data_IF_874744262965
#
_entry.id   IF_874744262965
#
_cell.length_a   1.000
_cell.length_b   1.000
_cell.length_c   1.000
_cell.angle_alpha   90.00
_cell.angle_beta   90.00
_cell.angle_gamma   90.00
#
_symmetry.space_group_name_H-M   'P 1'
#
loop_
_entity.id
_entity.type
_entity.pdbx_description
1 polymer ?
#
# COMPACT_ATOMS: atom_id res chain seq x y z
N UNK A 1 -24.03 -20.49 -35.61
CA UNK A 1 -23.56 -21.92 -35.03
C UNK A 1 -24.20 -22.87 -36.12
N UNK A 2 -23.18 -23.52 -37.05
CA UNK A 2 -23.42 -24.19 -38.12
C UNK A 2 -24.07 -25.30 -38.47
N UNK A 3 -25.71 -26.07 -38.32
CA UNK A 3 -26.31 -27.24 -38.20
C UNK A 3 -25.85 -28.19 -39.02
N UNK A 4 -25.71 -29.53 -39.43
CA UNK A 4 -25.49 -30.29 -40.05
C UNK A 4 -26.46 -31.13 -40.22
N UNK A 5 -27.41 -31.80 -41.31
CA UNK A 5 -27.78 -33.55 -41.23
C UNK A 5 -27.32 -34.09 -41.81
N UNK A 6 -27.50 -35.40 -41.52
CA UNK A 6 -26.87 -36.50 -42.39
C UNK A 6 -27.64 -37.51 -42.85
N UNK A 7 -28.12 -36.91 -44.16
CA UNK A 7 -28.99 -37.79 -45.18
C UNK A 7 -28.31 -39.07 -46.06
N UNK A 8 -28.46 -40.58 -45.83
CA UNK A 8 -28.09 -41.08 -46.96
C UNK A 8 -26.44 -41.15 -46.46
N UNK A 9 -26.03 -40.99 -45.27
CA UNK A 9 -24.66 -41.05 -45.03
C UNK A 9 -23.68 -40.37 -45.43
N UNK A 10 -24.42 -38.71 -45.94
CA UNK A 10 -23.39 -37.26 -46.47
C UNK A 10 -24.50 -36.50 -45.42
N UNK A 11 -23.27 -35.93 -45.45
CA UNK A 11 -23.46 -34.86 -44.77
C UNK A 11 -23.85 -32.88 -45.48
N UNK A 12 -25.02 -32.76 -45.05
CA UNK A 12 -26.18 -31.84 -45.86
C UNK A 12 -26.16 -30.61 -44.96
N UNK A 13 -25.96 -29.60 -45.23
CA UNK A 13 -26.70 -28.18 -44.03
C UNK A 13 -27.79 -28.48 -43.66
N UNK A 14 -28.23 -28.43 -42.53
CA UNK A 14 -29.59 -28.16 -42.23
C UNK A 14 -30.60 -27.77 -42.93
N UNK A 15 -31.53 -27.72 -43.36
CA UNK A 15 -32.29 -26.76 -44.56
C UNK A 15 -33.24 -25.85 -43.15
N UNK A 16 -33.35 -26.78 -42.06
CA UNK A 16 -34.60 -26.21 -41.15
C UNK A 16 -34.54 -25.11 -40.26
N UNK A 17 -33.13 -24.96 -40.39
CA UNK A 17 -32.70 -23.87 -39.23
C UNK A 17 -32.24 -22.28 -39.99
N UNK A 18 -32.07 -21.57 -39.54
CA UNK A 18 -31.84 -20.27 -40.47
C UNK A 18 -30.53 -20.57 -40.80
N UNK A 19 -30.02 -19.87 -41.75
CA UNK A 19 -28.63 -20.10 -42.40
C UNK A 19 -27.70 -18.83 -41.51
N UNK A 20 -27.05 -19.60 -41.31
CA UNK A 20 -25.82 -18.73 -40.50
C UNK A 20 -24.96 -18.02 -41.25
N UNK A 21 -24.64 -16.80 -41.39
CA UNK A 21 -24.70 -16.59 -39.91
C UNK A 21 -25.88 -15.65 -39.67
N UNK A 22 -26.52 -16.17 -38.64
CA UNK A 22 -27.55 -15.29 -37.69
C UNK A 22 -27.04 -14.15 -37.07
N UNK A 23 -27.79 -12.73 -37.32
CA UNK A 23 -27.23 -11.61 -36.68
C UNK A 23 -26.98 -11.36 -35.09
N UNK A 24 -26.41 -11.02 -34.62
CA UNK A 24 -25.36 -11.14 -33.41
C UNK A 24 -26.97 -10.13 -32.51
N UNK A 25 -27.50 -9.00 -32.59
CA UNK A 25 -28.37 -8.34 -32.14
C UNK A 25 -29.02 -7.99 -33.18
N UNK A 26 -30.42 -7.23 -32.99
CA UNK A 26 -31.19 -6.41 -33.37
C UNK A 26 -31.83 -5.13 -33.31
N UNK A 27 -31.48 -4.40 -34.11
CA UNK A 27 -32.16 -3.02 -33.67
C UNK A 27 -33.20 -2.80 -34.68
N UNK A 28 -34.17 -2.24 -34.72
CA UNK A 28 -34.96 -1.18 -35.49
C UNK A 28 -35.65 -2.04 -36.13
N UNK A 29 -35.50 -3.38 -35.99
CA UNK A 29 -35.79 -4.78 -36.55
C UNK A 29 -35.03 -5.34 -37.69
N UNK A 30 -33.76 -4.09 -37.70
CA UNK A 30 -32.99 -4.91 -38.76
C UNK A 30 -31.62 -5.24 -37.91
N UNK A 31 -30.78 -7.00 -38.21
CA UNK A 31 -30.14 -8.04 -37.57
C UNK A 31 -29.23 -7.20 -38.16
N UNK A 32 -27.83 -6.94 -37.22
CA UNK A 32 -26.47 -6.44 -37.03
C UNK A 32 -25.60 -7.65 -36.79
N UNK A 33 -24.49 -7.49 -36.93
CA UNK A 33 -23.68 -8.55 -37.06
C UNK A 33 -22.40 -7.43 -36.07
N UNK A 34 -21.91 -8.13 -35.35
CA UNK A 34 -20.10 -7.50 -34.93
C UNK A 34 -19.20 -7.26 -36.02
N UNK A 35 -19.62 -7.86 -36.86
CA UNK A 35 -18.18 -8.51 -37.50
C UNK A 35 -16.83 -9.19 -36.97
N UNK A 36 -16.56 -8.90 -35.87
CA UNK A 36 -15.68 -9.58 -34.81
C UNK A 36 -16.62 -10.56 -34.18
N UNK A 37 -15.46 -11.38 -33.47
CA UNK A 37 -16.36 -12.66 -32.37
C UNK A 37 -16.38 -11.65 -31.31
N UNK A 38 -17.59 -11.69 -30.59
CA UNK A 38 -18.23 -11.02 -29.36
C UNK A 38 -17.67 -11.53 -28.32
N UNK A 39 -16.38 -11.97 -27.86
CA UNK A 39 -16.01 -11.95 -26.85
C UNK A 39 -14.73 -11.14 -26.21
N UNK A 40 -14.63 -10.66 -25.59
CA UNK A 40 -13.62 -9.75 -24.71
C UNK A 40 -13.26 -10.37 -24.13
N UNK A 41 -11.73 -10.61 -24.41
CA UNK A 41 -10.65 -11.43 -23.52
C UNK A 41 -9.94 -10.59 -22.41
N UNK A 42 -9.89 -10.84 -21.42
CA UNK A 42 -9.59 -9.82 -20.40
C UNK A 42 -8.27 -11.05 -19.67
N UNK A 43 -6.68 -11.14 -20.50
CA UNK A 43 -6.20 -11.78 -20.38
C UNK A 43 -4.81 -11.55 -18.95
N UNK A 44 -4.79 -12.09 -17.70
CA UNK A 44 -4.01 -11.74 -16.27
C UNK A 44 -2.41 -11.67 -16.70
N UNK A 45 -1.77 -12.13 -17.55
CA UNK A 45 -0.65 -12.23 -17.96
C UNK A 45 -0.43 -12.66 -19.56
N UNK A 46 0.93 -12.90 -20.00
CA UNK A 46 1.22 -13.18 -21.55
C UNK A 46 0.84 -14.80 -21.02
N UNK A 47 0.73 -15.25 -20.36
CA UNK A 47 1.18 -16.74 -20.15
C UNK A 47 -0.65 -17.53 -20.25
N UNK A 48 -1.23 -16.88 -19.77
CA UNK A 48 -3.01 -16.33 -19.50
C UNK A 48 -2.80 -17.54 -17.89
N UNK A 49 -1.98 -17.82 -17.20
CA UNK A 49 -2.53 -17.95 -16.14
C UNK A 49 -2.85 -17.34 -14.71
N UNK A 50 -3.48 -18.18 -14.03
CA UNK A 50 -3.66 -17.43 -12.61
C UNK A 50 -2.85 -16.97 -12.15
N UNK A 51 -2.52 -15.95 -11.23
CA UNK A 51 -1.30 -15.29 -10.02
C UNK A 51 -1.00 -16.78 -9.58
N UNK A 52 -2.34 -17.28 -8.69
CA UNK A 52 -2.04 -18.36 -7.66
C UNK A 52 -0.94 -19.49 -8.28
N UNK A 53 -0.50 -19.70 -9.58
CA UNK A 53 0.13 -20.75 -10.11
C UNK A 53 1.29 -20.51 -9.64
N UNK A 54 2.02 -19.33 -9.55
CA UNK A 54 3.33 -18.89 -9.19
C UNK A 54 3.50 -19.38 -7.70
N UNK A 55 2.42 -19.36 -6.73
CA UNK A 55 3.52 -19.52 -5.33
C UNK A 55 2.56 -20.46 -4.82
N UNK A 56 1.47 -21.08 -5.36
CA UNK A 56 0.70 -22.25 -5.14
C UNK A 56 1.41 -23.32 -4.43
N UNK A 57 2.68 -23.80 -4.41
CA UNK A 57 3.54 -24.68 -3.94
C UNK A 57 3.96 -23.83 -2.42
N UNK A 58 4.23 -23.03 -1.84
CA UNK A 58 4.37 -22.33 -0.82
C UNK A 58 3.41 -22.26 -0.34
N UNK A 59 2.14 -22.24 -0.76
CA UNK A 59 1.06 -21.90 0.17
C UNK A 59 0.28 -23.56 0.44
N UNK A 60 0.35 -24.80 -0.22
CA UNK A 60 0.74 -25.62 0.09
C UNK A 60 1.75 -26.47 1.14
N UNK A 61 2.56 -26.00 1.14
CA UNK A 61 3.87 -26.55 1.65
C UNK A 61 3.36 -25.55 3.44
N UNK A 62 3.39 -24.56 3.43
CA UNK A 62 2.77 -23.69 4.51
C UNK A 62 1.69 -24.31 5.27
N UNK A 63 0.35 -24.87 4.42
CA UNK A 63 -0.84 -24.93 4.95
C UNK A 63 -0.06 -27.00 5.55
N UNK A 64 0.41 -27.74 4.79
CA UNK A 64 1.22 -28.73 5.13
C UNK A 64 2.05 -28.98 6.15
N UNK A 65 2.79 -28.15 6.60
CA UNK A 65 3.66 -27.73 7.98
C UNK A 65 2.76 -27.06 9.13
N UNK A 66 1.53 -26.22 9.10
CA UNK A 66 1.28 -25.59 10.08
C UNK A 66 0.09 -27.17 10.21
N UNK A 67 -0.45 -27.66 9.41
CA UNK A 67 -1.41 -29.16 9.56
C UNK A 67 -0.59 -30.07 10.96
N UNK A 68 0.59 -30.28 10.14
CA UNK A 68 1.48 -30.98 11.18
C UNK A 68 1.24 -30.97 12.06
N UNK A 69 2.10 -29.26 12.57
CA UNK A 69 2.36 -28.86 13.62
C UNK A 69 1.29 -28.64 14.66
N UNK A 70 -0.07 -28.54 14.11
CA UNK A 70 -1.34 -29.03 14.85
C UNK A 70 -1.94 -30.30 15.56
N UNK A 71 -1.33 -31.39 14.52
CA UNK A 71 -1.45 -32.65 14.80
C UNK A 71 -0.33 -33.06 15.70
N UNK A 72 0.85 -32.47 15.41
CA UNK A 72 1.85 -33.26 16.54
C UNK A 72 1.50 -32.51 18.22
N UNK A 73 0.95 -31.68 17.70
CA UNK A 73 0.87 -30.60 19.16
C UNK A 73 -0.29 -30.83 19.94
N UNK A 74 -1.35 -31.35 19.20
CA UNK A 74 -2.35 -32.34 19.90
C UNK A 74 -2.25 -33.48 20.63
N UNK A 75 -1.00 -34.25 19.50
CA UNK A 75 -0.91 -36.17 19.70
C UNK A 75 0.17 -35.38 21.20
N UNK A 76 1.06 -34.07 21.57
CA UNK A 76 1.85 -34.09 22.39
C UNK A 76 1.12 -33.99 23.81
N UNK A 77 -0.17 -34.45 23.80
CA UNK A 77 -1.24 -34.32 25.18
C UNK A 77 -0.80 -35.83 25.43
N UNK A 78 -0.59 -36.72 24.55
CA UNK A 78 -0.76 -38.04 24.69
C UNK A 78 0.68 -38.65 25.80
N UNK A 79 0.85 -38.84 26.92
CA UNK A 79 1.93 -39.09 27.29
C UNK A 79 2.52 -40.45 26.86
N UNK A 80 3.38 -41.09 26.53
CA UNK A 80 4.37 -42.57 26.67
C UNK A 80 4.91 -42.76 28.12
N UNK A 81 3.70 -43.95 28.49
CA UNK A 81 4.54 -44.38 29.64
C UNK A 81 5.86 -45.44 29.24
N UNK A 82 6.83 -45.32 29.52
CA UNK A 82 7.68 -46.42 30.08
C UNK A 82 7.85 -47.03 31.12
N UNK A 83 7.04 -48.12 31.34
CA UNK A 83 7.25 -48.86 32.23
C UNK A 83 8.36 -49.85 32.83
N UNK A 84 9.10 -50.15 33.63
CA UNK A 84 10.15 -50.60 34.51
C UNK A 84 9.65 -51.49 35.36
N UNK A 85 10.00 -52.87 35.29
CA UNK A 85 9.78 -53.99 36.28
C UNK A 85 8.25 -53.83 36.35
N UNK A 86 7.51 -54.11 35.58
CA UNK A 86 6.29 -53.58 35.93
C UNK A 86 5.41 -55.52 35.44
N UNK A 87 4.54 -55.95 37.23
CA UNK A 87 4.33 -57.35 37.31
C UNK A 87 2.77 -57.43 36.67
N UNK A 88 2.27 -56.66 36.25
CA UNK A 88 0.74 -56.59 35.78
C UNK A 88 0.75 -57.48 34.78
N UNK A 89 0.25 -58.53 34.67
CA UNK A 89 -0.26 -59.70 33.03
C UNK A 89 -0.96 -58.46 31.97
N UNK A 90 -1.46 -57.62 32.30
CA UNK A 90 -2.03 -56.75 31.28
C UNK A 90 -2.43 -55.19 31.37
N UNK A 91 -2.09 -54.95 30.11
CA UNK A 91 -1.83 -53.29 30.05
C UNK A 91 -3.38 -52.90 29.80
N UNK A 92 -4.60 -53.49 29.52
CA UNK A 92 -5.88 -52.52 29.70
C UNK A 92 -6.37 -52.96 31.61
N UNK A 93 -5.84 -53.27 31.86
CA UNK A 93 -5.95 -53.30 33.61
C UNK A 93 -4.68 -51.90 34.26
N UNK A 94 -3.65 -51.97 33.60
CA UNK A 94 -2.93 -50.77 34.21
C UNK A 94 -3.34 -49.44 33.88
N UNK A 95 -4.03 -49.36 32.53
CA UNK A 95 -4.45 -48.19 31.88
C UNK A 95 -6.53 -47.65 32.72
N UNK A 96 -6.77 -49.23 33.19
CA UNK A 96 -7.89 -49.00 34.05
C UNK A 96 -7.59 -48.32 35.56
N UNK A 97 -6.55 -48.90 35.84
CA UNK A 97 -5.90 -48.61 37.18
C UNK A 97 -5.75 -46.95 36.97
N UNK A 98 -4.84 -46.77 36.63
CA UNK A 98 -4.06 -45.35 36.11
C UNK A 98 -5.25 -44.12 36.23
N UNK A 99 -6.42 -44.51 35.11
CA UNK A 99 -7.52 -43.63 34.90
C UNK A 99 -8.69 -43.42 36.66
N UNK A 100 -9.04 -44.77 37.27
CA UNK A 100 -9.43 -44.21 38.29
C UNK A 100 -8.65 -44.01 39.56
N UNK A 101 -7.32 -44.74 39.84
CA UNK A 101 -6.94 -44.47 41.16
C UNK A 101 -5.91 -43.20 40.73
N UNK A 102 -5.24 -42.66 40.03
CA UNK A 102 -4.02 -41.85 39.48
C UNK A 102 -2.86 -42.30 39.94
N UNK A 103 -2.38 -43.26 40.42
CA UNK A 103 -1.62 -43.93 41.33
C UNK A 103 -0.98 -45.10 40.38
N UNK A 104 0.64 -45.10 40.27
CA UNK A 104 0.78 -46.56 39.80
C UNK A 104 2.36 -47.70 40.70
N UNK A 105 2.08 -48.29 40.77
CA UNK A 105 2.07 -49.08 41.83
C UNK A 105 3.70 -49.85 41.22
N UNK A 106 4.78 -49.84 41.52
CA UNK A 106 6.42 -50.40 41.11
C UNK A 106 6.93 -51.30 41.95
N UNK A 107 7.46 -52.07 41.38
CA UNK A 107 8.49 -52.97 42.75
C UNK A 107 9.79 -52.27 43.32
N UNK A 108 10.48 -53.03 44.06
CA UNK A 108 12.02 -51.98 44.63
C UNK A 108 13.22 -51.98 43.74
N UNK A 109 13.18 -52.32 42.91
CA UNK A 109 13.95 -51.80 41.45
C UNK A 109 13.23 -51.36 40.26
N UNK A 110 11.76 -51.06 40.29
CA UNK A 110 11.11 -50.91 39.09
C UNK A 110 10.65 -48.80 39.31
N UNK A 111 10.57 -48.54 37.99
CA UNK A 111 9.97 -47.14 37.76
C UNK A 111 9.01 -47.04 36.35
N UNK A 112 8.61 -45.70 36.18
CA UNK A 112 7.63 -45.10 35.22
C UNK A 112 8.85 -44.23 34.90
N UNK A 113 8.87 -44.16 33.96
CA UNK A 113 10.00 -43.31 33.12
C UNK A 113 8.41 -42.46 31.94
N UNK A 114 7.96 -41.10 31.50
CA UNK A 114 7.44 -40.91 31.13
C UNK A 114 8.35 -40.01 29.89
N UNK A 115 8.03 -39.96 28.22
CA UNK A 115 8.72 -39.82 27.32
C UNK A 115 7.82 -38.85 27.00
N UNK A 116 8.04 -37.59 26.63
CA UNK A 116 7.35 -36.83 25.80
C UNK A 116 7.95 -36.34 24.87
N UNK A 117 7.41 -36.59 23.58
CA UNK A 117 7.86 -35.78 22.18
C UNK A 117 8.45 -34.09 22.23
N UNK A 118 9.15 -33.87 22.03
CA UNK A 118 10.10 -32.43 21.98
C UNK A 118 9.67 -32.16 20.78
N UNK A 119 8.89 -31.09 20.59
CA UNK A 119 8.53 -30.39 19.65
C UNK A 119 9.20 -28.85 19.07
N UNK A 120 10.21 -29.01 18.13
CA UNK A 120 11.00 -27.92 18.06
C UNK A 120 10.21 -26.75 17.11
N UNK A 121 9.49 -26.07 18.42
CA UNK A 121 8.20 -25.11 18.01
C UNK A 121 9.47 -23.99 17.02
N UNK A 122 10.56 -23.51 17.57
CA UNK A 122 11.16 -22.04 16.79
C UNK A 122 11.98 -22.77 15.49
N UNK A 123 12.24 -24.25 15.32
CA UNK A 123 12.37 -24.54 13.71
C UNK A 123 11.09 -24.47 12.63
N UNK A 124 10.07 -24.70 13.13
CA UNK A 124 8.94 -24.71 12.59
C UNK A 124 8.24 -23.09 12.45
N UNK A 125 8.28 -22.37 13.66
CA UNK A 125 8.41 -20.99 13.28
C UNK A 125 9.19 -20.25 12.53
N UNK A 126 10.58 -20.92 12.51
CA UNK A 126 11.39 -19.95 11.34
C UNK A 126 11.18 -20.92 9.77
N UNK A 127 10.94 -21.73 9.40
CA UNK A 127 9.99 -22.60 8.55
C UNK A 127 8.98 -21.53 7.55
N UNK A 128 7.99 -21.26 8.38
CA UNK A 128 6.81 -20.61 8.65
C UNK A 128 7.33 -19.32 8.00
N UNK A 129 8.19 -18.34 8.79
CA UNK A 129 8.09 -17.25 8.59
C UNK A 129 8.87 -17.05 7.07
N UNK A 130 9.68 -18.08 7.06
CA UNK A 130 10.76 -18.08 5.48
C UNK A 130 9.25 -18.41 4.25
N UNK A 131 8.44 -19.11 4.61
CA UNK A 131 7.13 -19.43 3.64
C UNK A 131 6.58 -17.95 3.65
N UNK A 132 5.92 -17.78 4.46
CA UNK A 132 5.18 -16.21 4.71
C UNK A 132 6.20 -15.41 3.67
N UNK A 133 7.27 -15.36 3.85
CA UNK A 133 8.46 -14.31 2.95
C UNK A 133 8.46 -14.73 1.62
N UNK A 134 8.34 -15.51 1.15
CA UNK A 134 8.51 -16.11 0.12
C UNK A 134 7.23 -16.13 -1.04
N UNK A 135 6.16 -15.86 0.21
CA UNK A 135 4.72 -16.31 -0.42
C UNK A 135 4.24 -14.55 -0.87
N UNK A 136 4.96 -13.40 0.09
CA UNK A 136 4.69 -12.36 -0.28
C UNK A 136 5.93 -12.19 -1.79
N UNK A 137 6.85 -12.15 -1.77
CA UNK A 137 8.29 -12.64 -3.01
C UNK A 137 7.52 -12.89 -3.70
N UNK A 138 7.10 -14.06 -4.52
CA UNK A 138 6.86 -14.81 -5.20
C UNK A 138 5.15 -13.75 -5.43
N UNK A 139 4.44 -13.79 -4.12
CA UNK A 139 2.98 -13.02 -5.03
C UNK A 139 3.06 -11.51 -5.51
N UNK A 140 4.27 -11.36 -5.33
CA UNK A 140 4.11 -9.93 -5.58
C UNK A 140 3.35 -8.99 -4.62
N UNK A 141 2.97 -9.30 -3.43
CA UNK A 141 2.72 -8.46 -2.15
C UNK A 141 3.18 -7.45 -1.61
N UNK A 142 2.07 -6.88 -1.05
CA UNK A 142 2.76 -5.82 0.26
C UNK A 142 2.68 -6.73 1.59
N UNK A 143 3.37 -6.69 2.51
CA UNK A 143 3.96 -7.11 4.02
C UNK A 143 3.56 -6.31 4.53
N UNK A 144 2.63 -5.99 5.04
CA UNK A 144 2.19 -4.98 6.39
C UNK A 144 2.54 -5.27 8.10
N UNK A 145 3.01 -6.47 7.77
CA UNK A 145 3.43 -6.75 9.16
C UNK A 145 4.19 -5.55 10.35
N UNK A 146 3.47 -5.02 11.54
CA UNK A 146 3.97 -4.14 12.24
C UNK A 146 5.34 -4.03 12.82
N UNK A 147 6.02 -5.26 12.63
CA UNK A 147 7.69 -5.49 13.17
C UNK A 147 8.58 -5.09 12.31
N UNK A 148 7.91 -4.62 11.08
CA UNK A 148 9.32 -3.75 10.04
C UNK A 148 8.87 -2.13 9.95
N UNK A 149 8.00 -1.86 10.49
CA UNK A 149 7.67 0.06 11.10
C UNK A 149 8.02 0.46 12.04
N UNK A 150 9.26 0.83 12.07
CA UNK A 150 9.37 1.81 12.74
C UNK A 150 8.58 2.87 13.14
N UNK A 151 8.23 3.40 14.31
CA UNK A 151 7.84 4.85 15.19
C UNK A 151 6.83 5.81 13.58
N UNK A 152 7.59 5.75 12.50
CA UNK A 152 7.32 6.76 11.30
C UNK A 152 8.02 5.92 10.02
N UNK A 153 7.00 5.48 9.30
CA UNK A 153 7.92 4.97 8.36
C UNK A 153 8.12 6.09 7.10
N UNK A 154 9.17 6.27 6.64
CA UNK A 154 9.04 6.81 5.20
C UNK A 154 8.74 6.64 4.28
N UNK A 155 8.40 7.36 3.36
CA UNK A 155 7.66 7.97 2.46
C UNK A 155 8.46 6.82 0.89
N UNK A 156 9.95 6.74 1.51
CA UNK A 156 10.64 6.11 0.54
C UNK A 156 10.39 4.47 1.29
N UNK A 157 10.30 4.38 2.20
CA UNK A 157 10.04 2.95 2.58
C UNK A 157 8.56 1.86 2.41
N UNK A 158 7.75 3.25 2.33
CA UNK A 158 6.31 2.99 1.54
C UNK A 158 6.51 2.80 0.39
N UNK A 159 6.90 3.03 0.04
CA UNK A 159 7.01 3.14 -1.89
C UNK A 159 8.03 1.79 -1.80
N UNK A 160 8.76 1.50 -1.46
CA UNK A 160 9.90 -0.05 -1.53
C UNK A 160 8.68 -1.13 -1.14
N UNK A 161 7.96 -0.80 -0.29
CA UNK A 161 7.00 -1.97 0.65
C UNK A 161 6.00 -2.51 -0.74
N UNK A 162 5.43 -1.30 -1.36
CA UNK A 162 4.43 -1.26 -2.62
C UNK A 162 5.12 -1.80 -4.23
N UNK A 163 6.18 -1.75 -4.13
CA UNK A 163 6.86 -1.77 -5.42
C UNK A 163 6.44 -3.20 -6.00
N UNK A 164 6.44 -4.19 -5.57
CA UNK A 164 6.27 -5.62 -6.10
C UNK A 164 5.05 -5.56 -6.72
N UNK A 165 4.04 -4.93 -5.89
CA UNK A 165 2.88 -4.81 -5.86
C UNK A 165 1.86 -3.85 -7.06
N UNK A 166 2.94 -2.65 -7.25
CA UNK A 166 2.76 -1.98 -8.52
C UNK A 166 3.49 -2.22 -9.46
N UNK A 167 4.69 -3.39 -9.39
CA UNK A 167 5.03 -3.88 -10.90
C UNK A 167 4.03 -4.80 -11.21
N UNK A 168 3.03 -5.58 -10.13
CA UNK A 168 2.25 -6.54 -10.68
C UNK A 168 0.85 -6.05 -11.24
N UNK A 169 0.16 -5.05 -10.66
CA UNK A 169 -0.65 -3.78 -10.58
C UNK A 169 -0.51 -3.13 -12.73
N UNK A 170 0.91 -2.92 -12.54
CA UNK A 170 1.13 -2.29 -13.79
C UNK A 170 1.39 -2.91 -15.10
N UNK A 171 1.40 -4.77 -15.03
CA UNK A 171 1.10 -5.53 -15.27
C UNK A 171 -0.52 -5.83 -15.85
N UNK A 172 -1.20 -5.89 -14.68
CA UNK A 172 -2.28 -6.20 -15.53
C UNK A 172 -3.30 -4.49 -15.89
N UNK A 173 -3.25 -3.36 -15.57
CA UNK A 173 -3.10 -2.46 -16.04
C UNK A 173 -2.81 -2.55 -18.01
N UNK A 174 -1.44 -2.85 -18.36
CA UNK A 174 -1.41 -2.61 -19.58
C UNK A 174 -2.60 -3.85 -20.88
N UNK A 175 -2.71 -5.21 -19.86
CA UNK A 175 -3.41 -6.19 -20.22
C UNK A 175 -4.64 -5.67 -20.59
N UNK A 176 -5.28 -4.99 -19.13
CA UNK A 176 -6.74 -5.03 -19.26
C UNK A 176 -7.03 -3.93 -20.04
N UNK A 177 -6.22 -3.00 -20.56
CA UNK A 177 -6.03 -1.64 -21.38
C UNK A 177 -6.36 -2.22 -22.75
N UNK A 178 -5.88 -3.97 -22.94
CA UNK A 178 -6.12 -3.97 -24.29
C UNK A 178 -7.63 -4.73 -24.19
N UNK A 179 -8.15 -5.36 -23.45
CA UNK A 179 -9.00 -6.00 -23.20
C UNK A 179 -10.15 -4.75 -23.20
N UNK A 180 -10.19 -3.74 -22.66
CA UNK A 180 -10.77 -2.22 -22.59
C UNK A 180 -10.78 -1.78 -23.88
N UNK A 181 -9.77 -2.05 -24.30
CA UNK A 181 -10.18 -1.17 -26.09
C UNK A 181 -10.73 -1.73 -27.29
N UNK A 182 -10.63 -3.13 -26.71
CA UNK A 182 -11.55 -4.16 -27.91
C UNK A 182 -12.74 -4.27 -26.91
N UNK A 183 -13.23 -3.66 -25.76
CA UNK A 183 -14.72 -3.33 -25.42
C UNK A 183 -15.18 -2.80 -25.85
N UNK A 184 -14.63 -0.88 -25.56
CA UNK A 184 -14.96 -0.01 -26.27
C UNK A 184 -15.59 0.07 -27.88
N UNK A 185 -14.39 -0.70 -28.31
CA UNK A 185 -14.76 -0.99 -30.16
C UNK A 185 -16.22 -1.28 -30.11
N UNK A 186 -16.77 -2.55 -28.94
CA UNK A 186 -18.17 -2.64 -29.49
C UNK A 186 -19.15 -1.77 -29.33
N UNK A 187 -18.67 -1.34 -28.05
CA UNK A 187 -19.18 -0.25 -27.11
C UNK A 187 -19.82 1.33 -28.73
N UNK A 188 -18.58 1.68 -28.79
CA UNK A 188 -18.18 2.30 -30.08
C UNK A 188 -19.44 1.70 -31.13
N UNK A 189 -19.17 0.84 -31.44
CA UNK A 189 -19.61 0.08 -32.73
C UNK A 189 -21.08 0.25 -32.41
N UNK A 190 -21.95 0.09 -31.42
CA UNK A 190 -23.21 -0.38 -31.38
C UNK A 190 -23.53 1.20 -30.92
N UNK A 191 -23.22 2.45 -30.44
CA UNK A 191 -23.45 3.39 -30.96
C UNK A 191 -23.32 4.29 -31.55
N UNK A 192 -22.63 4.25 -32.83
CA UNK A 192 -22.35 4.45 -34.29
C UNK A 192 -23.74 3.58 -35.46
N UNK A 193 -23.93 2.35 -34.95
CA UNK A 193 -25.04 1.69 -35.29
C UNK A 193 -26.47 2.47 -34.57
N UNK A 194 -26.57 3.01 -33.41
CA UNK A 194 -27.52 3.16 -32.57
C UNK A 194 -28.09 5.03 -33.18
N UNK A 195 -26.88 5.35 -33.45
CA UNK A 195 -27.26 6.97 -33.05
C UNK A 195 -26.38 7.57 -34.87
N UNK A 196 -26.28 6.68 -35.76
CA UNK A 196 -25.44 7.07 -37.15
C UNK A 196 -24.59 8.12 -36.72
N UNK A 197 -23.63 7.87 -36.13
CA UNK A 197 -22.42 8.73 -35.85
C UNK A 197 -21.32 7.90 -36.04
N UNK A 198 -20.08 8.49 -36.34
CA UNK A 198 -18.98 7.86 -36.47
C UNK A 198 -17.98 8.33 -35.64
N UNK A 199 -17.89 7.77 -34.36
CA UNK A 199 -16.48 8.42 -33.60
C UNK A 199 -15.60 6.64 -33.95
N UNK A 200 -14.46 7.23 -33.37
CA UNK A 200 -13.56 6.34 -33.53
C UNK A 200 -13.35 6.30 -31.71
N UNK A 201 -12.87 4.79 -31.72
CA UNK A 201 -13.09 4.21 -30.45
C UNK A 201 -11.54 4.27 -29.78
N UNK A 202 -10.56 4.83 -30.67
CA UNK A 202 -9.37 5.39 -30.29
C UNK A 202 -9.09 6.82 -29.55
N UNK A 203 -10.05 7.50 -29.50
CA UNK A 203 -10.28 8.35 -28.63
C UNK A 203 -10.23 8.28 -27.56
N UNK A 204 -11.12 7.29 -27.00
CA UNK A 204 -11.15 6.80 -25.65
C UNK A 204 -10.01 6.87 -25.05
N UNK A 205 -9.59 7.40 -23.53
CA UNK A 205 -8.31 7.62 -22.97
C UNK A 205 -8.90 7.10 -21.33
N UNK A 206 -8.64 5.85 -21.12
CA UNK A 206 -8.05 5.19 -19.71
C UNK A 206 -7.32 5.28 -18.57
N UNK A 207 -7.54 6.12 -17.80
CA UNK A 207 -7.22 6.08 -16.46
C UNK A 207 -7.59 5.71 -15.51
N UNK A 208 -6.16 4.76 -14.58
CA UNK A 208 -6.02 4.04 -13.81
C UNK A 208 -5.34 4.57 -12.40
N UNK A 209 -6.24 4.65 -11.52
CA UNK A 209 -5.93 5.00 -10.32
C UNK A 209 -5.38 3.98 -9.32
N UNK A 210 -4.28 4.19 -8.75
CA UNK A 210 -3.86 3.19 -7.60
C UNK A 210 -3.96 3.80 -6.06
N UNK A 211 -4.44 3.02 -5.75
CA UNK A 211 -4.75 3.67 -3.78
C UNK A 211 -2.99 3.48 -3.20
N UNK A 212 -2.46 4.16 -2.94
CA UNK A 212 -0.89 3.34 -2.22
C UNK A 212 -1.02 4.31 -0.91
N UNK A 213 -0.36 3.66 0.27
CA UNK A 213 -0.51 4.48 1.37
C UNK A 213 1.03 5.45 1.36
N UNK A 214 0.32 6.36 1.61
CA UNK A 214 1.78 7.55 1.61
C UNK A 214 1.56 8.39 3.02
N UNK A 215 2.75 8.69 3.12
CA UNK A 215 2.96 9.94 4.17
C UNK A 215 2.57 11.39 3.61
N UNK A 216 1.09 11.45 4.05
CA UNK A 216 1.02 13.21 3.37
C UNK A 216 1.42 14.13 4.14
N UNK A 217 2.19 13.76 5.38
CA UNK A 217 2.95 15.20 6.05
C UNK A 217 4.14 15.18 4.95
N UNK A 218 4.69 14.49 4.45
CA UNK A 218 6.22 15.04 3.63
C UNK A 218 6.16 14.92 2.48
N UNK A 219 4.76 14.52 2.12
CA UNK A 219 4.12 15.33 0.42
C UNK A 219 3.81 16.41 0.56
N UNK A 220 2.95 17.26 1.81
CA UNK A 220 2.43 18.42 1.95
C UNK A 220 3.91 19.08 2.10
N UNK A 221 5.19 18.71 2.97
CA UNK A 221 6.84 19.22 2.95
C UNK A 221 6.97 19.28 1.76
N UNK A 222 7.15 18.32 0.90
CA UNK A 222 7.15 18.95 -0.83
C UNK A 222 6.89 19.49 -1.49
N UNK A 223 5.48 19.52 -1.25
CA UNK A 223 4.83 20.70 -2.17
C UNK A 223 5.16 21.86 -1.28
N UNK A 224 5.40 22.64 -0.55
CA UNK A 224 5.68 23.87 0.37
C UNK A 224 7.19 23.94 -0.02
N UNK A 225 7.91 23.12 -0.14
CA UNK A 225 9.57 23.46 -0.83
C UNK A 225 9.69 23.71 -1.91
N UNK A 226 8.51 22.70 -2.73
CA UNK A 226 8.48 23.10 -4.15
C UNK A 226 7.66 24.41 -4.70
N UNK A 227 7.31 25.12 -4.10
CA UNK A 227 6.59 26.60 -4.00
C UNK A 227 7.04 27.41 -4.66
N UNK A 228 7.46 27.90 -6.09
CA UNK A 228 8.07 28.96 -6.75
C UNK A 228 9.22 28.04 -7.85
N UNK A 229 9.15 26.49 -7.86
CA UNK A 229 10.11 25.98 -8.59
C UNK A 229 8.93 25.25 -9.52
N UNK A 230 8.13 24.83 -8.97
CA UNK A 230 6.49 24.04 -9.78
C UNK A 230 5.77 25.00 -10.16
N UNK A 231 4.77 24.95 -10.82
CA UNK A 231 3.38 25.29 -11.00
C UNK A 231 2.59 25.09 -10.06
N UNK A 232 1.66 26.17 -9.39
CA UNK A 232 0.50 25.81 -8.35
C UNK A 232 -0.25 24.75 -8.87
N UNK A 233 -0.46 24.53 -10.29
CA UNK A 233 -1.37 23.60 -10.70
C UNK A 233 -0.79 22.49 -10.51
N UNK A 234 0.56 22.21 -10.60
CA UNK A 234 0.98 20.81 -10.58
C UNK A 234 1.09 20.66 -9.40
N UNK A 235 1.28 21.83 -7.94
CA UNK A 235 1.82 20.99 -6.65
C UNK A 235 -0.09 20.53 -6.40
N UNK A 236 -1.00 21.37 -6.72
CA UNK A 236 -2.40 20.97 -6.19
C UNK A 236 -2.63 19.88 -6.99
N UNK A 237 -2.41 19.10 -8.19
CA UNK A 237 -2.34 18.03 -9.17
C UNK A 237 -1.78 16.51 -7.81
N UNK A 238 -0.96 17.05 -7.42
CA UNK A 238 -0.21 15.77 -6.51
C UNK A 238 -0.49 16.34 -5.19
N UNK A 239 -1.48 17.00 -4.68
CA UNK A 239 -1.96 16.87 -3.11
C UNK A 239 -2.83 15.96 -2.86
N UNK A 240 -2.44 15.62 -1.75
CA UNK A 240 -2.99 14.14 -1.22
C UNK A 240 -5.13 14.54 -1.16
N UNK A 241 -5.68 15.73 -0.68
CA UNK A 241 -6.54 15.92 -0.48
C UNK A 241 -7.41 16.48 -1.81
N UNK A 242 -6.69 16.88 -2.75
CA UNK A 242 -7.45 17.75 -3.38
C UNK A 242 -7.85 16.58 -4.83
N UNK A 243 -9.14 16.19 -5.19
CA UNK A 243 -9.49 15.70 -6.54
C UNK A 243 -9.73 16.03 -7.66
N UNK A 244 -10.18 17.21 -7.49
CA UNK A 244 -10.73 18.11 -8.81
C UNK A 244 -9.61 19.66 -8.82
N UNK A 245 -8.82 19.55 -9.65
CA UNK A 245 -8.44 20.59 -9.20
C UNK A 245 -8.35 21.80 -10.21
N UNK A 246 -9.00 22.03 -10.92
CA UNK A 246 -10.14 22.94 -11.71
C UNK A 246 -11.14 23.97 -10.46
N UNK A 247 -11.78 22.83 -9.63
CA UNK A 247 -12.79 23.16 -8.93
C UNK A 247 -11.83 24.33 -7.61
N UNK A 248 -10.53 23.06 -6.92
CA UNK A 248 -10.10 23.75 -6.37
C UNK A 248 -9.17 25.36 -6.58
N UNK A 249 -8.57 25.03 -7.76
CA UNK A 249 -8.29 26.51 -8.25
C UNK A 249 -9.42 27.55 -8.47
N UNK A 250 -10.68 27.72 -8.58
CA UNK A 250 -11.73 28.21 -8.49
C UNK A 250 -11.64 28.89 -6.74
N UNK A 251 -11.74 27.53 -6.26
CA UNK A 251 -11.76 27.95 -4.56
C UNK A 251 -10.85 29.10 -4.40
N UNK A 252 -9.74 29.02 -4.65
CA UNK A 252 -8.29 29.55 -4.06
C UNK A 252 -8.77 31.20 -4.89
N UNK A 253 -9.15 30.73 -6.14
CA UNK A 253 -9.64 32.72 -6.61
C UNK A 253 -10.19 33.07 -5.93
N UNK A 254 -11.59 32.65 -5.50
CA UNK A 254 -12.93 32.82 -4.70
C UNK A 254 -12.50 33.14 -3.26
N UNK A 255 -11.45 33.02 -2.54
CA UNK A 255 -10.94 33.03 -1.27
C UNK A 255 -9.89 34.35 -1.40
N UNK A 256 -8.81 34.38 -2.65
CA UNK A 256 -8.32 35.36 -2.96
C UNK A 256 -8.79 36.80 -3.14
N UNK A 257 -10.24 36.71 -4.03
CA UNK A 257 -10.79 37.88 -4.05
C UNK A 257 -11.76 38.52 -2.73
N UNK A 258 -11.84 37.65 -2.06
CA UNK A 258 -12.65 37.87 -0.70
C UNK A 258 -11.62 38.40 0.67
N UNK A 259 -10.22 37.84 0.01
CA UNK A 259 -9.10 38.29 1.16
C UNK A 259 -8.88 39.61 0.50
N UNK A 260 -8.47 39.92 -0.89
CA UNK A 260 -8.18 41.32 -1.22
C UNK A 260 -9.52 42.47 -0.75
N UNK A 261 -10.82 41.79 -0.89
CA UNK A 261 -11.74 42.51 -0.57
C UNK A 261 -12.15 43.00 1.31
N UNK A 262 -11.29 42.46 1.45
CA UNK A 262 -11.33 42.50 3.27
C UNK A 262 -10.07 43.10 3.75
N UNK A 263 -9.21 43.62 2.40
CA UNK A 263 -7.66 44.89 3.05
C UNK A 263 -8.34 45.85 3.09
N UNK A 264 -7.79 46.76 3.90
CA UNK A 264 -8.02 48.62 3.91
C UNK A 264 -7.43 48.53 2.79
N UNK A 265 -8.16 49.98 2.12
CA UNK A 265 -7.54 50.22 1.33
C UNK A 265 -6.27 51.48 1.57
N UNK A 266 -4.93 51.02 0.89
CA UNK A 266 -3.86 51.13 1.21
C UNK A 266 -3.72 53.23 0.72
N UNK A 267 -4.12 53.65 2.05
CA UNK A 267 -3.52 54.91 2.04
C UNK A 267 -2.79 55.50 1.66
N UNK A 268 -2.56 56.18 0.26
CA UNK A 268 -1.25 56.42 -0.40
C UNK A 268 -0.62 57.69 0.28
N UNK A 269 -0.66 58.02 1.39
CA UNK A 269 -0.33 59.49 1.88
C UNK A 269 0.42 59.41 3.46
N UNK A 270 1.22 58.02 3.72
CA UNK A 270 2.19 58.18 4.65
C UNK A 270 3.77 57.88 3.70
N UNK A 271 4.45 58.84 3.32
CA UNK A 271 5.38 58.91 3.00
C UNK A 271 6.54 58.22 3.91
N UNK A 272 7.42 57.45 4.02
CA UNK A 272 8.62 57.46 4.82
C UNK A 272 9.38 58.20 4.49
N UNK A 273 9.39 59.37 5.29
CA UNK A 273 10.77 60.53 5.07
C UNK A 273 11.97 59.66 5.16
N UNK A 274 12.79 60.48 4.12
CA UNK A 274 13.95 59.88 3.88
C UNK A 274 14.91 59.99 5.03
N UNK A 275 15.85 58.86 5.03
CA UNK A 275 16.81 58.53 5.81
C UNK A 275 17.80 57.86 4.90
N UNK A 276 18.44 58.62 4.24
CA UNK A 276 19.99 58.18 3.69
C UNK A 276 20.72 57.22 3.86
N UNK A 277 21.18 55.96 3.46
CA UNK A 277 22.51 55.62 3.53
C UNK A 277 22.66 53.97 2.41
N UNK A 278 23.00 54.60 1.10
CA UNK A 278 23.61 53.73 0.40
C UNK A 278 24.90 53.22 0.93
N UNK A 279 24.79 51.74 1.05
CA UNK A 279 26.37 50.62 1.05
C UNK A 279 26.16 49.60 -0.04
N UNK A 280 26.68 49.54 -0.90
CA UNK A 280 27.12 48.96 -1.72
C UNK A 280 28.31 47.73 -1.19
N UNK A 281 28.39 46.58 -1.58
CA UNK A 281 28.68 45.38 -1.22
C UNK A 281 30.18 45.74 -1.37
N UNK A 282 30.87 45.74 -0.44
CA UNK A 282 32.12 44.76 -0.22
C UNK A 282 32.53 43.66 0.93
N UNK A 283 33.01 42.86 0.68
CA UNK A 283 33.51 42.03 1.94
C UNK A 283 34.98 42.57 2.09
N UNK A 284 34.52 42.62 3.63
CA UNK A 284 36.23 42.28 4.23
C UNK A 284 36.40 41.53 5.65
N UNK A 285 37.10 40.50 5.39
CA UNK A 285 37.65 39.39 6.47
C UNK A 285 38.14 40.51 7.67
N UNK A 286 37.78 40.24 8.95
CA UNK A 286 39.08 39.71 9.66
C UNK A 286 38.11 40.36 11.16
N UNK A 287 37.83 39.46 11.62
CA UNK A 287 38.36 39.58 13.99
C UNK A 287 37.38 39.94 15.04
N UNK A 288 37.04 38.62 15.51
CA UNK A 288 36.32 38.77 16.81
C UNK A 288 34.96 39.52 16.57
N UNK A 289 34.17 38.46 15.83
CA UNK A 289 32.89 39.28 16.03
C UNK A 289 31.96 38.67 17.53
N UNK A 290 31.86 40.16 18.32
CA UNK A 290 31.86 40.52 19.41
C UNK A 290 29.75 40.77 19.42
N UNK A 291 29.39 40.18 19.14
CA UNK A 291 27.42 40.18 19.13
C UNK A 291 27.17 40.62 20.34
N UNK A 292 25.84 42.01 20.30
CA UNK A 292 24.92 41.82 21.67
C UNK A 292 24.33 40.73 22.17
N UNK A 293 24.60 40.74 23.39
CA UNK A 293 23.99 39.40 24.24
C UNK A 293 22.33 39.53 23.91
N UNK A 294 21.73 38.47 23.39
CA UNK A 294 20.28 38.62 23.06
C UNK A 294 19.55 38.89 24.41
N UNK A 295 19.55 38.39 25.47
CA UNK A 295 19.16 38.54 26.43
C UNK A 295 19.25 39.44 27.55
N UNK A 296 20.67 40.67 27.25
CA UNK A 296 20.61 42.03 27.96
C UNK A 296 20.28 42.99 26.73
N UNK A 297 20.20 42.53 25.50
CA UNK A 297 20.21 43.53 24.43
C UNK A 297 21.65 44.67 24.45
N UNK A 298 22.64 44.14 25.15
CA UNK A 298 23.92 44.99 25.06
C UNK A 298 24.08 45.49 26.62
N UNK A 299 23.18 45.60 27.59
CA UNK A 299 23.47 46.29 29.25
C UNK A 299 23.82 46.00 30.00
N UNK A 300 24.06 44.39 29.65
CA UNK A 300 25.11 43.20 30.58
C UNK A 300 24.95 43.71 31.88
N UNK A 301 23.14 43.82 32.37
CA UNK A 301 22.28 43.08 33.36
C UNK A 301 20.84 43.23 32.94
N UNK A 302 20.42 42.54 33.50
CA UNK A 302 18.89 41.75 33.74
C UNK A 302 18.29 41.85 34.54
N UNK A 303 16.69 42.08 34.89
CA UNK A 303 15.92 42.53 35.97
C UNK A 303 15.54 41.06 36.26
N UNK A 304 15.82 40.71 37.85
CA UNK A 304 15.49 39.38 38.30
C UNK A 304 13.74 38.67 37.84
N UNK A 305 13.27 37.93 37.98
CA UNK A 305 11.60 38.13 37.52
C UNK A 305 11.22 37.47 39.12
N UNK A 306 11.95 36.99 40.19
CA UNK A 306 12.09 36.74 41.09
C UNK A 306 11.98 37.44 42.47
N UNK A 307 12.37 38.51 42.11
CA UNK A 307 13.01 39.17 42.80
C UNK A 307 13.16 41.21 42.49
N UNK A 308 12.59 41.15 41.44
CA UNK A 308 12.63 42.79 41.28
C UNK A 308 13.89 43.72 41.00
N UNK A 309 15.17 43.05 41.32
CA UNK A 309 16.53 43.73 41.59
C UNK A 309 17.36 43.20 40.01
N UNK A 310 18.19 44.21 39.54
CA UNK A 310 19.09 44.09 38.69
C UNK A 310 20.24 43.20 39.42
N UNK A 311 20.70 42.16 38.35
CA UNK A 311 21.51 41.15 38.18
C UNK A 311 22.16 41.18 36.89
N UNK A 312 23.54 40.87 37.10
CA UNK A 312 24.26 40.39 36.23
C UNK A 312 24.14 39.51 35.52
N UNK A 313 23.49 39.79 33.86
CA UNK A 313 23.52 39.02 32.81
C UNK A 313 23.91 37.75 33.04
N UNK A 314 23.61 36.37 33.36
CA UNK A 314 24.35 35.01 33.21
C UNK A 314 24.91 34.66 31.64
N UNK A 315 24.58 35.17 30.46
CA UNK A 315 24.80 34.72 29.62
C UNK A 315 25.72 35.63 28.91
N UNK A 316 26.16 36.65 29.70
CA UNK A 316 27.28 37.41 29.02
C UNK A 316 27.94 37.75 30.11
N UNK A 317 27.65 37.59 31.31
CA UNK A 317 28.55 37.83 32.51
C UNK A 317 28.99 39.16 32.87
N UNK A 318 27.71 40.19 32.69
CA UNK A 318 28.03 41.34 33.22
C UNK A 318 28.52 42.47 31.86
N UNK A 319 29.06 42.02 30.71
CA UNK A 319 30.04 42.45 29.86
C UNK A 319 29.27 43.41 28.79
N UNK A 320 27.96 42.75 28.18
CA UNK A 320 27.17 42.65 27.36
C UNK A 320 26.94 42.46 26.30
N UNK A 321 28.00 41.71 25.96
CA UNK A 321 28.30 41.01 24.90
C UNK A 321 29.16 39.91 24.33
N UNK A 322 28.37 38.89 24.30
CA UNK A 322 28.89 37.61 23.77
C UNK A 322 29.84 37.30 22.68
N UNK A 323 31.50 36.92 23.37
CA UNK A 323 32.29 36.18 22.44
C UNK A 323 31.90 34.63 21.63
N UNK A 324 31.89 34.41 20.42
CA UNK A 324 31.62 33.42 20.11
C UNK A 324 32.71 32.44 20.55
#
# INVERSE_FOLDING_TARGET
MTYFEIIEGEIYFDVSEEVNPAPHFYYNGTGYGWEEVPFVEFINNEERLGDLKFYKNYIDAYDLITSDTLNTLDEMQSLIYILKGYQGTNLKEFMTNLKRFKMIATDKDGGVDTKQAEVPVTAVDSVLDRYTKDIFYFGQGADVSMDKFGNAPSGVALRQLFQLLDMKASVMERKFTKGLKHFAWFLVEYINITEKKDHDYKDLTFTFNKSMLTNEAEQIEMGQNSAGIASKETILENHPWVKDVELEMRRLEEEAIRFGESLPPLNEDDEPNGGASSSNAQEQTNGNDEFPCPECNGDGKITSPATAKQIQCPSCKGTGVRKQ
#
